data_IF_006117527344
#
_entry.id   IF_006117527344
#
_cell.length_a   1.000
_cell.length_b   1.000
_cell.length_c   1.000
_cell.angle_alpha   90.00
_cell.angle_beta   90.00
_cell.angle_gamma   90.00
#
_symmetry.space_group_name_H-M   'P 1'
#
loop_
_entity.id
_entity.type
_entity.pdbx_description
1 polymer ?
#
# COMPACT_ATOMS: atom_id res chain seq x y z
N UNK A 1 -5.71 17.70 -16.41
CA UNK A 1 -5.17 17.57 -15.60
C UNK A 1 -6.21 17.29 -14.12
N UNK A 2 -5.91 15.90 -13.60
CA UNK A 2 -6.60 15.46 -13.00
C UNK A 2 -6.51 15.51 -11.50
N UNK A 3 -7.93 16.27 -11.09
CA UNK A 3 -7.68 16.81 -9.41
C UNK A 3 -8.53 16.05 -8.42
N UNK A 4 -8.44 15.13 -7.34
CA UNK A 4 -9.43 14.83 -6.42
C UNK A 4 -10.45 16.06 -5.91
N UNK A 5 -9.51 17.14 -5.58
CA UNK A 5 -9.91 18.42 -4.82
C UNK A 5 -9.63 19.88 -5.30
N UNK A 6 -10.40 20.44 -5.42
CA UNK A 6 -9.78 21.91 -5.79
C UNK A 6 -7.96 22.27 -5.27
N UNK A 7 -7.98 23.12 -5.87
CA UNK A 7 -6.37 23.82 -5.77
C UNK A 7 -6.44 24.53 -4.64
N UNK A 8 -5.92 24.30 -3.30
CA UNK A 8 -6.01 24.86 -1.69
C UNK A 8 -6.56 24.11 -1.24
N UNK A 9 -7.40 23.14 -1.48
CA UNK A 9 -8.11 22.07 -0.91
C UNK A 9 -7.16 20.60 -0.66
N UNK A 10 -7.59 19.73 0.79
CA UNK A 10 -7.35 18.55 1.58
C UNK A 10 -8.05 17.60 0.67
N UNK A 11 -7.43 16.83 0.79
CA UNK A 11 -8.22 15.09 0.71
C UNK A 11 -8.76 14.04 2.05
N UNK A 12 -9.72 14.27 2.45
CA UNK A 12 -10.07 13.54 3.25
C UNK A 12 -10.73 12.36 3.46
N UNK A 13 -10.39 11.05 3.31
CA UNK A 13 -11.51 10.56 2.75
C UNK A 13 -11.57 10.34 1.88
N UNK A 14 -13.02 10.29 1.20
CA UNK A 14 -14.07 10.46 0.34
C UNK A 14 -14.47 12.27 -0.01
N UNK A 15 -13.90 12.88 1.16
CA UNK A 15 -14.50 14.59 1.50
C UNK A 15 -13.41 15.20 1.18
N UNK A 16 -13.79 16.75 0.41
CA UNK A 16 -12.69 17.80 0.20
C UNK A 16 -12.78 18.62 1.80
N UNK A 17 -11.58 19.02 2.14
CA UNK A 17 -11.67 19.96 3.38
C UNK A 17 -11.08 21.13 3.18
N UNK A 18 -11.48 22.05 3.05
CA UNK A 18 -10.89 23.63 2.99
C UNK A 18 -9.13 23.72 4.16
N UNK A 19 -8.78 24.26 3.64
CA UNK A 19 -7.49 24.52 4.62
C UNK A 19 -7.67 25.50 6.04
N UNK A 20 -8.24 25.18 6.99
CA UNK A 20 -8.11 25.88 7.73
C UNK A 20 -6.91 26.52 8.18
N UNK A 21 -6.21 27.66 7.52
CA UNK A 21 -5.17 28.81 7.98
C UNK A 21 -5.00 30.32 7.02
N UNK A 22 -4.43 30.94 7.99
CA UNK A 22 -4.76 32.37 7.31
C UNK A 22 -3.41 32.46 6.32
N UNK A 23 -2.95 31.64 5.78
CA UNK A 23 -1.45 32.03 5.51
C UNK A 23 -1.56 31.60 3.09
N UNK A 24 -0.98 32.83 3.03
CA UNK A 24 -0.97 32.81 1.13
C UNK A 24 0.60 31.85 1.14
N UNK A 25 0.37 30.41 1.29
CA UNK A 25 1.52 29.80 0.86
C UNK A 25 1.10 29.36 -0.05
N UNK A 26 1.89 29.85 -1.18
CA UNK A 26 1.63 29.60 -2.61
C UNK A 26 1.45 27.55 -2.95
N UNK A 27 0.61 27.07 -3.60
CA UNK A 27 0.23 25.79 -3.44
C UNK A 27 1.44 25.55 -4.62
N UNK A 28 2.15 24.87 -4.24
CA UNK A 28 3.19 23.82 -5.54
C UNK A 28 2.44 22.72 -6.32
N UNK A 29 2.24 23.14 -7.52
CA UNK A 29 1.70 22.08 -8.03
C UNK A 29 3.07 21.06 -8.67
N UNK A 30 2.65 19.85 -9.06
CA UNK A 30 3.62 18.92 -9.69
C UNK A 30 4.19 19.51 -11.22
N UNK A 31 5.54 19.26 -10.95
CA UNK A 31 6.61 19.45 -12.51
C UNK A 31 6.33 18.26 -13.36
N UNK A 32 6.16 18.50 -14.74
CA UNK A 32 5.59 18.13 -15.82
C UNK A 32 6.66 17.34 -16.14
N UNK A 33 6.44 16.36 -17.09
CA UNK A 33 7.82 15.62 -17.99
C UNK A 33 7.08 15.50 -19.49
N UNK A 34 8.60 15.08 -20.05
CA UNK A 34 8.16 14.88 -21.70
C UNK A 34 7.81 12.84 -21.28
N UNK A 35 8.10 12.23 -22.39
CA UNK A 35 7.90 10.95 -22.40
C UNK A 35 9.48 10.42 -22.04
N UNK A 36 10.39 11.20 -22.33
CA UNK A 36 12.29 11.09 -22.16
C UNK A 36 12.34 11.42 -20.21
N UNK A 37 11.20 11.64 -19.94
CA UNK A 37 11.47 11.78 -18.18
C UNK A 37 12.14 13.25 -18.08
N UNK A 38 12.45 14.15 -19.21
CA UNK A 38 12.78 15.19 -19.02
C UNK A 38 11.96 16.44 -18.62
N UNK A 39 12.14 17.07 -17.70
CA UNK A 39 11.57 17.80 -17.62
C UNK A 39 10.65 19.16 -18.53
N UNK A 40 9.75 18.60 -18.53
CA UNK A 40 8.92 20.04 -19.97
C UNK A 40 9.20 21.43 -19.53
N UNK A 41 9.65 22.54 -20.41
CA UNK A 41 9.11 23.75 -20.38
C UNK A 41 8.21 24.50 -19.91
N UNK A 42 7.14 23.81 -19.08
CA UNK A 42 5.17 23.77 -19.09
C UNK A 42 5.22 23.84 -17.57
N UNK A 43 4.70 25.06 -16.72
CA UNK A 43 4.14 24.73 -16.02
C UNK A 43 2.43 24.66 -15.88
N UNK A 44 2.35 23.56 -14.82
CA UNK A 44 1.07 22.65 -14.50
C UNK A 44 -0.07 24.40 -13.67
N UNK A 45 -0.20 24.50 -14.68
CA UNK A 45 -1.33 25.89 -14.16
C UNK A 45 -2.52 25.90 -15.12
N UNK A 46 -3.67 26.84 -14.98
CA UNK A 46 -4.55 27.02 -15.51
C UNK A 46 -4.60 27.27 -17.09
N UNK A 47 -3.73 27.44 -17.87
CA UNK A 47 -3.35 28.61 -18.76
C UNK A 47 -2.91 27.47 -19.67
N UNK A 48 -2.25 26.18 -19.34
CA UNK A 48 -1.64 25.26 -19.84
C UNK A 48 -2.55 23.81 -19.93
N UNK A 49 -3.37 23.34 -18.54
CA UNK A 49 -3.95 22.62 -18.21
C UNK A 49 -5.44 22.89 -17.95
N UNK A 50 -6.49 22.06 -18.55
CA UNK A 50 -7.95 22.27 -18.40
C UNK A 50 -7.97 21.38 -16.40
N UNK A 51 -8.04 22.12 -15.47
CA UNK A 51 -8.45 20.93 -14.25
C UNK A 51 -9.72 20.51 -14.18
N UNK A 52 -9.81 18.57 -14.08
CA UNK A 52 -10.57 18.11 -14.12
C UNK A 52 -11.06 17.61 -12.59
N UNK A 53 -11.97 18.42 -11.92
CA UNK A 53 -12.27 17.75 -10.66
C UNK A 53 -12.97 16.60 -10.54
N UNK A 54 -12.70 15.51 -10.36
CA UNK A 54 -13.76 14.04 -9.60
C UNK A 54 -12.79 13.42 -9.45
N UNK A 55 -13.56 12.06 -9.09
CA UNK A 55 -13.44 11.15 -8.01
C UNK A 55 -13.12 9.65 -8.48
N UNK A 56 -12.09 9.21 -9.57
CA UNK A 56 -12.27 7.80 -9.49
C UNK A 56 -12.61 6.61 -8.86
N UNK A 57 -12.62 6.68 -7.73
CA UNK A 57 -12.80 5.46 -6.68
C UNK A 57 -14.19 5.66 -6.06
N UNK A 58 -15.28 6.66 -6.87
CA UNK A 58 -16.61 6.49 -6.23
C UNK A 58 -16.92 4.89 -5.83
N UNK A 59 -16.99 4.51 -4.22
CA UNK A 59 -17.48 3.55 -3.82
C UNK A 59 -16.48 2.33 -3.97
N UNK A 60 -15.16 2.35 -4.04
CA UNK A 60 -14.08 1.81 -4.28
C UNK A 60 -13.06 2.50 -2.85
N UNK A 61 -12.20 1.55 -2.81
CA UNK A 61 -11.19 1.66 -2.20
C UNK A 61 -10.06 2.60 -3.27
N UNK A 62 -9.74 3.73 -2.41
CA UNK A 62 -8.06 4.44 -3.31
C UNK A 62 -6.65 4.18 -2.17
N UNK A 63 -6.26 3.92 -3.39
CA UNK A 63 -4.43 3.53 -2.80
C UNK A 63 -3.75 5.25 -3.48
N UNK A 64 -2.83 4.89 -2.73
CA UNK A 64 -2.00 6.08 -3.00
C UNK A 64 -0.44 6.49 -3.20
N UNK A 65 0.27 6.57 -4.24
CA UNK A 65 1.31 6.13 -4.88
C UNK A 65 2.35 7.23 -3.32
N UNK A 66 3.51 6.79 -2.73
CA UNK A 66 4.58 7.63 -1.87
C UNK A 66 6.22 7.22 -2.24
N UNK A 67 6.24 7.78 -2.95
CA UNK A 67 8.11 7.53 -3.00
C UNK A 67 8.84 8.01 -1.87
N UNK A 68 8.18 8.39 -1.13
CA UNK A 68 9.12 8.81 0.26
C UNK A 68 8.86 7.30 1.12
N UNK A 69 8.03 6.34 1.21
CA UNK A 69 8.54 5.55 1.41
C UNK A 69 8.68 4.44 1.02
N UNK A 70 8.22 4.20 -0.47
CA UNK A 70 8.35 2.70 -1.24
C UNK A 70 9.26 3.42 -2.19
N UNK A 71 10.60 2.91 -2.80
CA UNK A 71 11.38 3.38 -4.16
C UNK A 71 10.24 3.12 -5.27
N UNK A 72 9.38 2.30 -5.92
CA UNK A 72 8.52 1.15 -6.59
C UNK A 72 7.27 2.45 -6.76
N UNK A 73 7.16 3.28 -5.98
CA UNK A 73 5.65 4.44 -5.94
C UNK A 73 6.59 5.24 -6.78
N UNK A 74 7.54 5.28 -7.19
CA UNK A 74 8.29 7.09 -7.89
C UNK A 74 6.79 6.82 -9.63
N UNK A 75 6.54 8.45 -9.41
CA UNK A 75 5.95 8.91 -10.39
C UNK A 75 6.22 9.75 -10.92
N UNK A 76 5.77 10.10 -12.63
CA UNK A 76 5.88 11.34 -12.98
C UNK A 76 4.83 11.88 -14.17
N UNK A 77 4.56 13.16 -13.85
CA UNK A 77 3.00 13.22 -14.11
C UNK A 77 3.84 14.50 -15.92
N UNK A 78 2.93 13.53 -16.82
CA UNK A 78 3.33 13.65 -18.27
C UNK A 78 2.67 15.23 -18.47
N UNK A 79 3.02 15.50 -19.95
CA UNK A 79 2.15 16.65 -20.45
C UNK A 79 1.04 16.59 -20.95
N UNK A 80 0.50 15.46 -21.31
CA UNK A 80 -0.91 14.83 -21.62
C UNK A 80 -1.53 14.71 -20.45
N UNK A 81 -1.15 14.43 -19.50
CA UNK A 81 -2.37 14.14 -18.51
C UNK A 81 -2.02 12.74 -18.06
N UNK A 82 -1.13 11.89 -18.96
CA UNK A 82 -1.10 11.03 -17.85
C UNK A 82 0.10 11.09 -17.02
N UNK A 83 0.10 9.39 -16.12
CA UNK A 83 1.09 9.54 -15.15
C UNK A 83 2.01 8.32 -15.34
N UNK A 84 3.11 8.01 -15.09
CA UNK A 84 3.95 7.09 -15.46
C UNK A 84 4.74 6.93 -14.02
N UNK A 85 5.13 5.64 -14.25
CA UNK A 85 5.36 4.63 -13.23
C UNK A 85 6.63 3.84 -13.90
N UNK A 86 7.71 4.62 -13.63
CA UNK A 86 9.14 4.06 -14.22
C UNK A 86 9.53 2.48 -13.57
N UNK A 87 9.21 2.48 -12.30
CA UNK A 87 10.06 1.19 -11.38
C UNK A 87 8.85 0.27 -11.30
N UNK A 88 7.38 0.77 -12.08
CA UNK A 88 6.76 -0.48 -12.03
C UNK A 88 7.27 -1.75 -13.00
N UNK A 89 6.91 -2.98 -12.28
CA UNK A 89 7.25 -4.77 -12.75
C UNK A 89 6.09 -4.36 -14.38
N UNK A 90 5.20 -4.51 -13.93
CA UNK A 90 3.96 -4.74 -15.06
C UNK A 90 3.99 -3.90 -16.00
N UNK A 91 4.17 -4.13 -17.36
CA UNK A 91 4.02 -3.04 -18.34
C UNK A 91 2.70 -2.40 -18.69
N UNK A 92 1.65 -2.76 -18.17
CA UNK A 92 0.34 -2.04 -17.90
C UNK A 92 0.03 -1.12 -17.27
N UNK A 93 0.80 -1.73 -15.99
CA UNK A 93 0.75 -0.85 -15.07
C UNK A 93 1.58 0.34 -14.69
N UNK A 94 2.23 0.64 -16.04
CA UNK A 94 3.55 1.61 -16.15
C UNK A 94 2.40 3.03 -15.99
N UNK A 95 1.51 2.48 -17.25
CA UNK A 95 0.95 4.35 -17.43
C UNK A 95 -0.45 4.27 -16.72
N UNK A 96 -0.77 5.20 -16.18
CA UNK A 96 -2.28 5.71 -15.93
C UNK A 96 -2.40 6.91 -16.51
N UNK A 97 -3.34 6.57 -17.33
CA UNK A 97 -4.30 7.68 -17.98
C UNK A 97 -5.20 9.01 -17.09
N UNK A 98 -5.33 10.14 -17.60
CA UNK A 98 -5.75 10.67 -16.67
C UNK A 98 -7.43 10.23 -15.62
N UNK A 99 -7.98 9.31 -16.79
CA UNK A 99 -9.89 8.76 -15.57
C UNK A 99 -8.83 7.64 -15.09
N UNK A 100 -7.97 7.19 -14.73
CA UNK A 100 -7.80 6.00 -13.85
C UNK A 100 -6.95 6.96 -12.48
N UNK A 101 -6.73 7.82 -12.30
CA UNK A 101 -6.28 8.62 -11.12
C UNK A 101 -7.19 9.91 -10.69
N UNK A 102 -6.43 10.54 -9.64
CA UNK A 102 -7.24 11.95 -9.24
C UNK A 102 -5.60 12.71 -8.35
N UNK A 103 -5.32 13.42 -8.48
CA UNK A 103 -4.17 14.10 -7.42
C UNK A 103 -4.67 15.29 -6.56
N UNK A 104 -4.59 14.38 -5.74
CA UNK A 104 -4.65 15.47 -4.40
C UNK A 104 -3.67 15.71 -3.50
N UNK A 105 -3.04 16.73 -2.06
CA UNK A 105 -3.25 16.89 -0.95
C UNK A 105 -3.62 15.93 0.08
N UNK A 106 -3.42 15.38 1.02
CA UNK A 106 -3.90 15.58 2.21
C UNK A 106 -3.11 15.66 3.53
N UNK A 107 -3.93 16.23 4.42
CA UNK A 107 -3.71 16.71 5.74
C UNK A 107 -2.42 16.23 6.81
N UNK A 108 -2.93 14.67 6.92
CA UNK A 108 -2.38 13.56 7.46
C UNK A 108 -1.11 13.69 7.24
N UNK A 109 -0.42 13.80 6.08
CA UNK A 109 1.14 13.39 5.02
C UNK A 109 1.79 14.88 5.82
N UNK A 110 2.93 14.24 6.46
CA UNK A 110 4.29 15.09 6.28
C UNK A 110 4.38 16.47 5.37
N UNK A 111 4.41 15.63 4.48
CA UNK A 111 4.56 16.65 2.87
C UNK A 111 3.50 17.25 2.52
N UNK A 112 3.45 18.62 2.33
CA UNK A 112 2.10 19.15 1.46
C UNK A 112 2.65 18.95 -0.14
N UNK A 113 3.12 18.41 -0.27
CA UNK A 113 3.41 17.94 -2.05
C UNK A 113 1.64 17.14 -2.42
N UNK A 114 1.72 17.38 -3.61
CA UNK A 114 0.13 16.32 -4.44
C UNK A 114 0.97 14.60 -4.67
N UNK A 115 -0.03 13.75 -4.43
CA UNK A 115 -0.07 12.59 -4.23
C UNK A 115 -1.05 12.21 -5.25
N UNK A 116 -0.52 10.81 -6.31
CA UNK A 116 -1.85 10.31 -6.86
C UNK A 116 -2.50 9.24 -6.05
N UNK A 117 -3.64 9.36 -6.17
CA UNK A 117 -4.85 8.29 -5.97
C UNK A 117 -5.64 7.98 -7.01
N UNK A 118 -5.23 6.47 -7.25
CA UNK A 118 -5.74 5.63 -8.30
C UNK A 118 -6.86 4.97 -7.29
N UNK A 119 -7.77 3.65 -8.35
CA UNK A 119 -8.34 2.90 -7.77
C UNK A 119 -7.79 1.61 -7.61
N UNK A 120 -7.30 0.94 -6.67
CA UNK A 120 -7.39 -0.47 -7.41
C UNK A 120 -8.32 -1.14 -7.70
N UNK A 121 -9.01 -2.09 -8.47
CA UNK A 121 -9.94 -2.91 -9.22
C UNK A 121 -9.89 -4.57 -8.87
N UNK A 122 -8.92 -4.66 -7.74
CA UNK A 122 -8.26 -5.62 -7.20
C UNK A 122 -9.71 -6.23 -6.00
N UNK A 123 -10.81 -7.30 -6.79
CA UNK A 123 -11.15 -7.79 -6.21
C UNK A 123 -10.86 -8.34 -4.52
N UNK A 124 -11.23 -7.44 -3.54
CA UNK A 124 -11.04 -7.80 -1.92
C UNK A 124 -9.27 -9.00 -2.45
N UNK A 125 -8.33 -8.56 -1.86
CA UNK A 125 -7.60 -9.85 -2.41
C UNK A 125 -7.69 -11.32 -2.24
N UNK A 126 -8.08 -12.22 -3.39
CA UNK A 126 -9.07 -13.09 -3.02
C UNK A 126 -7.69 -14.06 -3.01
N UNK A 127 -6.82 -14.17 -3.40
CA UNK A 127 -5.37 -14.46 -3.60
C UNK A 127 -4.63 -14.78 -1.68
N UNK A 128 -5.26 -13.44 -1.02
CA UNK A 128 -4.95 -12.78 -0.09
C UNK A 128 -5.78 -13.80 0.90
N UNK A 129 -6.98 -13.88 1.16
CA UNK A 129 -7.88 -14.37 1.47
C UNK A 129 -7.40 -15.93 1.97
N UNK A 130 -7.10 -16.79 0.15
CA UNK A 130 -6.90 -18.13 -0.17
C UNK A 130 -5.66 -18.32 0.88
N UNK A 131 -4.63 -17.46 0.67
CA UNK A 131 -3.61 -17.53 1.34
C UNK A 131 -3.57 -17.55 2.68
N UNK A 132 -4.39 -16.95 3.34
CA UNK A 132 -4.16 -16.72 4.71
C UNK A 132 -5.17 -18.03 5.58
N UNK A 133 -6.25 -18.22 4.50
CA UNK A 133 -7.17 -19.48 4.77
C UNK A 133 -6.52 -20.93 4.38
N UNK A 134 -5.41 -20.77 3.75
CA UNK A 134 -4.25 -21.90 3.58
C UNK A 134 -3.73 -22.04 5.00
N UNK A 135 -3.29 -20.89 5.25
CA UNK A 135 -2.41 -20.83 6.20
C UNK A 135 -2.90 -21.80 7.48
N UNK A 136 -4.25 -20.89 8.12
CA UNK A 136 -4.69 -21.35 9.01
C UNK A 136 -5.46 -22.74 9.23
N UNK A 137 -5.90 -22.98 7.85
CA UNK A 137 -6.27 -24.34 7.67
C UNK A 137 -4.77 -25.23 8.06
N UNK A 138 -2.89 -24.98 7.94
CA UNK A 138 -2.24 -25.58 7.97
C UNK A 138 -1.95 -25.66 9.59
N UNK A 139 -2.18 -24.39 10.84
CA UNK A 139 -1.91 -24.64 11.80
C UNK A 139 -3.18 -25.78 12.89
N UNK A 140 -3.96 -26.53 12.72
CA UNK A 140 -4.21 -27.33 13.23
C UNK A 140 -3.26 -28.58 12.88
N UNK A 141 -3.19 -28.85 11.79
CA UNK A 141 -2.23 -30.21 11.38
C UNK A 141 -0.64 -30.18 11.92
N UNK A 142 -0.14 -28.88 11.22
CA UNK A 142 1.36 -28.58 12.43
C UNK A 142 1.12 -28.86 13.97
N UNK A 143 0.20 -28.45 14.90
CA UNK A 143 -0.42 -28.48 16.14
C UNK A 143 -0.54 -30.07 16.56
N UNK A 144 -1.20 -30.91 15.39
CA UNK A 144 -1.52 -32.31 15.49
C UNK A 144 -0.10 -33.27 15.22
N UNK A 145 0.57 -32.92 14.20
CA UNK A 145 1.72 -33.23 13.92
C UNK A 145 3.08 -32.82 15.07
N UNK A 146 2.75 -31.91 15.72
CA UNK A 146 3.67 -31.30 17.22
C UNK A 146 3.00 -32.59 18.03
N UNK A 147 1.96 -32.81 18.69
CA UNK A 147 1.40 -33.84 19.64
C UNK A 147 2.02 -35.34 19.24
N UNK A 148 1.98 -35.66 18.03
CA UNK A 148 2.03 -36.46 17.54
C UNK A 148 4.03 -37.17 17.73
N UNK A 149 4.53 -36.13 17.62
CA UNK A 149 6.26 -35.87 17.57
C UNK A 149 6.26 -36.14 19.10
N UNK A 150 5.72 -35.56 19.82
CA UNK A 150 5.40 -35.44 21.32
C UNK A 150 5.68 -36.85 21.68
N UNK A 151 4.58 -37.35 21.44
CA UNK A 151 3.94 -38.95 22.18
C UNK A 151 5.00 -40.27 21.55
N UNK A 152 5.13 -40.04 20.32
CA UNK A 152 6.26 -40.88 20.08
C UNK A 152 7.82 -41.13 21.12
N UNK A 153 7.85 -41.93 21.68
CA UNK A 153 8.97 -42.03 22.55
C UNK A 153 10.41 -42.72 21.51
N UNK A 154 10.10 -42.87 19.84
CA UNK A 154 11.39 -42.67 19.47
C UNK A 154 11.93 -42.11 18.17
N UNK A 155 11.20 -40.79 18.54
CA UNK A 155 11.82 -39.34 17.98
C UNK A 155 12.68 -38.80 19.36
N UNK A 156 13.15 -39.69 20.72
CA UNK A 156 13.87 -39.20 21.64
C UNK A 156 15.42 -39.37 20.98
N UNK A 157 16.07 -39.95 20.12
CA UNK A 157 17.01 -39.40 19.57
C UNK A 157 17.36 -38.00 18.65
N UNK A 158 18.85 -37.32 19.00
CA UNK A 158 19.01 -35.88 18.27
C UNK A 158 18.63 -35.36 17.34
N UNK A 159 18.24 -36.34 16.08
CA UNK A 159 17.04 -36.32 15.24
C UNK A 159 15.76 -35.61 15.42
N UNK A 160 15.16 -36.17 16.16
CA UNK A 160 13.95 -36.30 16.80
C UNK A 160 13.43 -34.81 17.45
N UNK A 161 14.88 -34.28 18.18
CA UNK A 161 14.62 -33.32 19.00
C UNK A 161 14.93 -31.91 17.91
N UNK A 162 15.59 -31.80 17.44
CA UNK A 162 15.42 -30.95 15.78
C UNK A 162 14.38 -30.64 15.02
N UNK A 163 13.86 -32.14 14.76
CA UNK A 163 12.57 -32.05 14.33
C UNK A 163 11.43 -31.09 14.99
N UNK A 164 11.20 -31.52 16.20
CA UNK A 164 10.08 -31.22 17.27
C UNK A 164 10.20 -29.81 17.40
N UNK A 165 11.40 -29.45 17.32
CA UNK A 165 11.83 -27.98 17.43
C UNK A 165 11.27 -27.16 16.04
N UNK A 166 11.37 -27.73 15.10
CA UNK A 166 11.46 -27.30 13.59
C UNK A 166 9.98 -26.92 13.43
N UNK A 167 9.00 -28.07 13.63
CA UNK A 167 7.54 -28.04 13.75
C UNK A 167 7.09 -26.71 14.49
N UNK A 168 7.78 -26.83 15.90
CA UNK A 168 7.15 -26.11 16.55
C UNK A 168 7.25 -24.57 16.40
N UNK A 169 8.72 -23.68 16.20
CA UNK A 169 8.53 -22.87 15.48
C UNK A 169 8.27 -22.43 14.24
N UNK A 170 7.44 -23.49 12.88
CA UNK A 170 6.45 -23.33 12.34
C UNK A 170 4.94 -23.31 12.60
N UNK A 171 5.12 -24.18 13.73
CA UNK A 171 3.72 -23.42 14.19
C UNK A 171 3.65 -22.46 14.86
N UNK A 172 4.25 -21.88 15.57
CA UNK A 172 4.27 -20.47 16.25
C UNK A 172 4.62 -19.47 14.59
N UNK A 173 5.29 -19.29 14.12
CA UNK A 173 5.16 -18.79 12.90
C UNK A 173 3.77 -18.13 11.98
N UNK A 174 3.39 -19.60 11.92
CA UNK A 174 2.10 -19.49 11.37
C UNK A 174 0.41 -18.94 11.97
N UNK A 175 0.76 -19.28 13.19
CA UNK A 175 -0.25 -18.67 13.93
C UNK A 175 -0.17 -17.28 14.66
N UNK A 176 1.09 -16.78 14.31
CA UNK A 176 1.66 -15.36 14.28
C UNK A 176 1.19 -14.76 12.84
N UNK A 177 1.25 -15.13 11.35
CA UNK A 177 1.59 -14.61 10.20
C UNK A 177 -0.32 -14.70 10.17
N UNK A 178 -1.14 -16.07 10.82
CA UNK A 178 -2.53 -15.88 10.68
C UNK A 178 -3.33 -14.89 11.01
N UNK A 179 -2.88 -14.54 12.70
CA UNK A 179 -2.94 -13.34 13.22
C UNK A 179 -3.28 -12.10 12.62
N UNK A 180 -1.73 -11.80 11.78
CA UNK A 180 -1.40 -10.70 11.42
C UNK A 180 -2.37 -10.25 10.09
N UNK A 181 -2.44 -11.44 9.79
CA UNK A 181 -3.64 -11.45 8.12
C UNK A 181 -5.15 -11.07 8.80
N UNK A 182 -5.41 -11.80 9.73
CA UNK A 182 -7.03 -11.54 10.19
C UNK A 182 -7.29 -10.63 10.92
N UNK A 183 -6.44 -9.25 11.35
CA UNK A 183 -6.11 -8.26 11.85
C UNK A 183 -5.79 -6.63 11.35
N UNK A 184 -6.79 -6.17 11.42
CA UNK A 184 -7.12 -4.83 10.23
C UNK A 184 -5.41 -3.93 10.90
N UNK A 185 -4.33 -3.49 9.88
CA UNK A 185 -3.42 -2.98 10.29
C UNK A 185 -3.89 -1.73 11.78
N UNK A 186 -4.46 -1.18 10.96
CA UNK A 186 -5.17 0.41 12.15
C UNK A 186 -5.43 -0.37 13.76
N UNK A 187 -5.53 -1.41 13.56
CA UNK A 187 -6.14 -1.77 15.23
C UNK A 187 -5.06 -2.59 15.73
N UNK A 188 -4.08 -2.57 15.56
CA UNK A 188 -2.28 -3.10 15.86
C UNK A 188 -1.79 -2.16 16.50
N UNK A 189 -1.68 -2.21 17.94
CA UNK A 189 -0.79 -1.01 18.90
C UNK A 189 0.63 -1.62 18.17
N UNK A 190 1.26 -0.37 18.15
CA UNK A 190 2.89 -0.45 17.28
C UNK A 190 4.00 -0.87 18.64
N UNK A 191 3.50 -1.38 20.04
CA UNK A 191 4.39 -2.47 20.31
C UNK A 191 4.14 -3.74 20.19
N UNK A 192 2.92 -4.03 20.09
CA UNK A 192 2.52 -5.31 19.29
C UNK A 192 3.09 -5.71 18.15
N UNK A 193 3.15 -4.69 17.26
CA UNK A 193 3.98 -5.23 15.84
C UNK A 193 5.39 -4.90 15.90
N UNK A 194 6.01 -4.03 16.59
CA UNK A 194 7.39 -4.11 16.97
C UNK A 194 7.60 -5.66 17.41
N UNK A 195 7.16 -6.29 18.30
CA UNK A 195 7.41 -7.86 19.61
C UNK A 195 7.30 -8.68 18.02
N UNK A 196 6.42 -8.77 17.66
CA UNK A 196 5.84 -9.43 16.19
C UNK A 196 6.60 -9.36 15.72
N UNK A 197 7.16 -8.40 14.81
CA UNK A 197 8.45 -8.43 13.42
C UNK A 197 9.60 -9.15 14.23
N UNK A 198 10.37 -8.40 15.41
CA UNK A 198 11.42 -9.51 16.13
C UNK A 198 11.19 -10.74 16.26
N UNK A 199 9.89 -11.12 16.40
CA UNK A 199 9.44 -12.38 16.65
C UNK A 199 9.64 -13.71 15.06
N UNK A 200 9.87 -12.75 14.08
CA UNK A 200 9.77 -13.24 13.01
C UNK A 200 11.25 -13.47 12.38
N UNK A 201 11.89 -12.40 12.73
CA UNK A 201 13.43 -11.90 11.86
C UNK A 201 14.83 -13.18 12.57
#
# INVERSE_FOLDING_TARGET
MSLCCRVGTFLNGDNCVEATMNGTEAVQLPVIYEMDLISANVTASDKYFDFVIWNPCAGMKRYSLNPRVYEDDEWYLLSNGSIILPLSEEPEERLLDYYQYCLARVKSYEYPEYMVFFCDETIEDDDGIIYSYGMLASVPFLVVTYVIYWLLPELRNLHGLTLRGYVGCLAMAYSILGVLQLTPQEQIPNGICITIGISIE
#
